data_IF_920986000568
#
_entry.id   IF_920986000568
#
_cell.length_a   1.000
_cell.length_b   1.000
_cell.length_c   1.000
_cell.angle_alpha   90.00
_cell.angle_beta   90.00
_cell.angle_gamma   90.00
#
_symmetry.space_group_name_H-M   'P 1'
#
loop_
_entity.id
_entity.type
_entity.pdbx_description
1 polymer ?
#
# COMPACT_ATOMS: atom_id res chain seq x y z
N UNK A 1 28.55 14.81 -6.03
CA UNK A 1 27.48 14.96 -5.20
C UNK A 1 26.83 13.58 -4.93
N UNK A 2 26.71 12.44 -4.14
CA UNK A 2 26.76 11.45 -4.16
C UNK A 2 25.39 11.66 -4.69
N UNK A 3 24.36 10.79 -5.14
CA UNK A 3 22.81 10.85 -5.73
C UNK A 3 22.23 9.81 -3.97
N UNK A 4 21.78 10.60 -2.84
CA UNK A 4 20.60 9.58 -2.14
C UNK A 4 19.33 9.91 -2.55
N UNK A 5 19.26 9.84 -3.22
CA UNK A 5 17.87 9.64 -3.95
C UNK A 5 17.46 8.03 -3.43
N UNK A 6 16.59 8.14 -2.13
CA UNK A 6 16.06 6.55 -2.04
C UNK A 6 15.14 6.34 -2.78
N UNK A 7 14.79 6.86 -4.17
CA UNK A 7 13.56 6.80 -5.07
C UNK A 7 14.56 6.09 -6.27
N UNK A 8 14.06 4.54 -6.31
CA UNK A 8 14.64 4.43 -7.74
C UNK A 8 13.53 4.65 -8.61
N UNK A 9 13.84 5.73 -10.17
CA UNK A 9 12.67 5.96 -10.58
C UNK A 9 12.00 5.44 -11.66
N UNK A 10 12.79 4.04 -12.13
CA UNK A 10 12.37 3.42 -13.37
C UNK A 10 11.37 2.60 -12.33
N UNK A 11 11.66 1.76 -11.50
CA UNK A 11 10.99 0.85 -10.70
C UNK A 11 9.37 1.58 -9.78
N UNK A 12 9.37 2.64 -10.11
CA UNK A 12 8.30 3.58 -9.56
C UNK A 12 7.64 3.97 -10.65
N UNK A 13 8.29 4.48 -11.93
CA UNK A 13 7.17 5.07 -13.14
C UNK A 13 6.87 3.31 -13.36
N UNK A 14 7.42 2.04 -13.42
CA UNK A 14 6.42 0.97 -13.64
C UNK A 14 5.44 0.65 -13.05
N UNK A 15 5.44 0.47 -11.60
CA UNK A 15 4.65 0.43 -10.61
C UNK A 15 3.33 1.03 -10.95
N UNK A 16 3.69 2.88 -11.25
CA UNK A 16 2.93 3.95 -11.08
C UNK A 16 1.89 3.25 -12.84
N UNK A 17 2.37 3.03 -13.62
CA UNK A 17 2.27 2.98 -15.00
C UNK A 17 1.47 1.40 -15.17
N UNK A 18 1.65 0.34 -14.41
CA UNK A 18 0.86 -1.11 -13.72
C UNK A 18 -1.02 -0.42 -13.50
N UNK A 19 -0.40 0.58 -12.32
CA UNK A 19 -1.16 0.86 -11.94
C UNK A 19 -2.18 1.38 -12.67
N UNK A 20 -2.17 2.57 -13.50
CA UNK A 20 -2.93 3.46 -14.23
C UNK A 20 -3.30 2.53 -15.37
N UNK A 21 -2.65 1.42 -16.11
CA UNK A 21 -3.06 0.57 -17.20
C UNK A 21 -4.30 0.08 -16.12
N UNK A 22 -4.11 -0.80 -15.75
CA UNK A 22 -5.55 -1.65 -14.66
C UNK A 22 -6.45 -0.47 -14.67
N UNK A 23 -6.30 0.52 -14.04
CA UNK A 23 -7.33 1.32 -13.66
C UNK A 23 -7.99 2.02 -14.77
N UNK A 24 -7.40 2.57 -15.61
CA UNK A 24 -8.37 3.01 -17.10
C UNK A 24 -8.10 2.23 -18.21
N UNK A 25 -7.24 1.57 -18.41
CA UNK A 25 -7.03 0.71 -19.63
C UNK A 25 -8.19 -0.65 -19.98
N UNK A 26 -7.96 -1.60 -18.94
CA UNK A 26 -9.25 -2.42 -18.77
C UNK A 26 -10.01 -2.27 -17.84
N UNK A 27 -11.25 -2.62 -18.89
CA UNK A 27 -12.71 -2.69 -18.43
C UNK A 27 -13.00 -3.70 -17.43
N UNK A 28 -13.55 -2.97 -16.19
CA UNK A 28 -14.34 -3.78 -14.91
C UNK A 28 -15.14 -5.11 -15.87
N UNK A 29 -14.73 -6.36 -15.45
CA UNK A 29 -15.59 -7.32 -15.37
C UNK A 29 -17.31 -6.63 -14.96
N UNK A 30 -18.26 -7.21 -15.29
CA UNK A 30 -19.67 -6.82 -15.45
C UNK A 30 -20.21 -7.47 -13.76
N UNK A 31 -19.30 -8.27 -13.65
CA UNK A 31 -19.46 -8.87 -11.64
C UNK A 31 -18.74 -8.04 -10.92
N UNK A 32 -18.08 -7.45 -11.32
CA UNK A 32 -17.15 -6.81 -10.76
C UNK A 32 -17.37 -5.37 -9.99
N UNK A 33 -17.77 -5.00 -8.84
CA UNK A 33 -17.99 -3.73 -8.52
C UNK A 33 -16.96 -2.60 -9.03
N UNK A 34 -17.08 -1.48 -10.04
CA UNK A 34 -15.99 -0.46 -9.94
C UNK A 34 -14.69 -0.42 -8.49
N UNK A 35 -15.39 -0.19 -7.66
CA UNK A 35 -14.34 0.16 -6.54
C UNK A 35 -13.53 -0.54 -6.33
N UNK A 36 -14.15 -2.09 -6.30
CA UNK A 36 -13.09 -3.11 -6.29
C UNK A 36 -12.03 -3.42 -7.24
N UNK A 37 -12.62 -3.27 -8.53
CA UNK A 37 -11.39 -3.38 -9.41
C UNK A 37 -10.28 -2.16 -9.40
N UNK A 38 -10.69 -0.97 -8.75
CA UNK A 38 -9.59 0.12 -8.85
C UNK A 38 -8.65 -0.46 -7.52
N UNK A 39 -9.65 -0.57 -6.26
CA UNK A 39 -8.69 -1.21 -5.26
C UNK A 39 -7.45 -2.75 -5.54
N UNK A 40 -7.89 -3.46 -7.11
CA UNK A 40 -7.20 -4.32 -6.90
C UNK A 40 -5.93 -3.66 -7.75
N UNK A 41 -6.31 -2.39 -8.64
CA UNK A 41 -5.21 -1.78 -9.51
C UNK A 41 -4.55 -1.37 -8.39
N UNK A 42 -4.64 -0.59 -7.25
CA UNK A 42 -4.22 -0.09 -6.33
C UNK A 42 -3.02 -0.82 -5.45
N UNK A 43 -3.28 -2.11 -5.05
CA UNK A 43 -3.10 -3.29 -4.73
C UNK A 43 -1.73 -4.15 -5.53
N UNK A 44 -2.01 -4.33 -7.01
CA UNK A 44 -0.98 -4.63 -7.77
C UNK A 44 -0.27 -3.34 -7.95
N UNK A 45 -0.44 -2.19 -8.19
CA UNK A 45 0.89 -1.64 -7.99
C UNK A 45 1.37 -1.63 -6.85
N UNK A 46 0.89 -1.30 -5.89
CA UNK A 46 1.51 -1.52 -4.50
C UNK A 46 2.79 -2.86 -4.67
N UNK A 47 2.31 -4.11 -5.09
CA UNK A 47 2.84 -5.22 -4.82
C UNK A 47 4.52 -4.83 -6.15
N UNK A 48 3.73 -4.56 -7.37
CA UNK A 48 4.89 -3.89 -7.84
C UNK A 48 5.85 -2.92 -7.77
N UNK A 49 6.02 -2.14 -6.90
CA UNK A 49 6.46 -1.17 -6.10
C UNK A 49 7.27 -1.90 -5.50
N UNK A 50 6.90 -2.07 -4.74
CA UNK A 50 7.62 -3.31 -3.46
C UNK A 50 8.81 -4.39 -4.51
N UNK A 51 8.19 -5.48 -5.27
CA UNK A 51 9.16 -6.33 -5.98
C UNK A 51 10.07 -5.40 -6.38
N UNK A 52 9.72 -4.08 -7.38
CA UNK A 52 10.89 -3.67 -7.92
C UNK A 52 11.65 -2.30 -7.06
N UNK A 53 11.64 -2.70 -5.76
CA UNK A 53 12.17 -1.85 -4.46
C UNK A 53 12.27 -0.19 -5.20
N UNK A 54 11.69 0.38 -5.27
CA UNK A 54 10.94 1.31 -5.44
C UNK A 54 11.19 2.51 -4.76
N UNK A 55 11.23 2.15 -3.08
CA UNK A 55 11.30 2.64 -2.26
C UNK A 55 11.30 1.86 -0.77
N UNK A 56 11.41 2.18 0.00
CA UNK A 56 11.45 1.45 1.52
C UNK A 56 10.15 1.00 1.81
N UNK A 57 10.15 -0.34 1.92
CA UNK A 57 8.84 -1.20 1.98
C UNK A 57 7.54 0.01 3.05
N UNK A 58 8.29 0.53 4.14
CA UNK A 58 7.44 1.24 5.18
C UNK A 58 6.97 2.47 4.34
N UNK A 59 7.37 2.86 3.35
CA UNK A 59 7.27 4.50 2.83
C UNK A 59 6.38 4.22 1.70
N UNK A 60 6.24 2.44 1.04
CA UNK A 60 5.73 2.75 0.09
C UNK A 60 3.86 2.02 0.84
N UNK A 61 4.34 1.46 1.85
CA UNK A 61 2.93 1.13 3.15
C UNK A 61 2.21 2.71 3.01
N UNK A 62 2.75 3.29 3.41
CA UNK A 62 2.18 4.67 4.57
C UNK A 62 1.68 5.29 2.78
N UNK A 63 2.11 5.35 1.58
CA UNK A 63 1.71 5.66 0.22
C UNK A 63 0.16 4.99 -0.31
N UNK A 64 0.83 3.79 -0.16
CA UNK A 64 -0.63 3.04 -0.25
C UNK A 64 -1.97 3.30 0.65
N UNK A 65 -1.81 3.39 1.51
CA UNK A 65 -2.63 3.51 2.65
C UNK A 65 -3.42 4.93 2.43
N UNK A 66 -2.30 6.11 1.69
CA UNK A 66 -2.86 7.51 1.85
C UNK A 66 -4.00 7.45 0.31
N UNK A 67 -3.67 6.58 -0.63
CA UNK A 67 -4.23 6.61 -1.92
C UNK A 67 -5.44 5.84 -1.84
N UNK A 68 -5.31 4.71 -0.80
CA UNK A 68 -6.66 3.79 -0.59
C UNK A 68 -7.78 4.88 -0.06
N UNK A 69 -6.84 5.90 1.30
CA UNK A 69 -8.30 6.84 1.54
C UNK A 69 -8.78 7.68 1.00
N UNK A 70 -7.45 8.56 0.26
CA UNK A 70 -7.82 9.85 -0.31
C UNK A 70 -8.72 9.27 -1.87
N UNK A 71 -8.46 8.59 -2.38
CA UNK A 71 -9.51 7.64 -3.78
C UNK A 71 -10.73 7.32 -3.19
N UNK A 72 -11.18 6.90 -1.70
CA UNK A 72 -12.21 6.53 -1.05
C UNK A 72 -12.96 5.31 -1.64
N UNK A 73 -11.75 4.18 -2.11
CA UNK A 73 -12.33 2.96 -2.91
C UNK A 73 -12.95 1.92 -2.02
N UNK A 74 -12.70 1.62 -0.97
CA UNK A 74 -13.62 1.19 0.69
C UNK A 74 -14.88 1.33 0.58
N UNK A 75 -14.87 2.70 0.70
CA UNK A 75 -16.44 3.21 0.96
C UNK A 75 -16.54 4.70 0.07
N UNK A 76 -16.89 4.37 -1.03
CA UNK A 76 -17.57 5.23 -1.90
C UNK A 76 -18.14 6.53 -1.20
N UNK A 77 -17.96 8.18 -1.12
CA UNK A 77 -19.23 8.37 -0.91
C UNK A 77 -18.93 9.13 0.90
N UNK A 78 -18.18 8.24 1.27
CA UNK A 78 -17.99 8.09 3.07
C UNK A 78 -16.60 8.28 3.59
N UNK A 79 -15.96 9.61 3.56
CA UNK A 79 -14.27 9.51 3.32
C UNK A 79 -13.93 9.28 4.77
N UNK A 80 -14.66 9.98 5.96
CA UNK A 80 -14.56 9.15 7.30
C UNK A 80 -14.25 7.62 7.60
N UNK A 81 -15.06 6.97 7.13
CA UNK A 81 -15.23 4.97 6.93
C UNK A 81 -14.32 4.98 6.02
N UNK A 82 -13.81 5.46 4.35
CA UNK A 82 -12.93 5.02 3.61
C UNK A 82 -11.22 4.82 4.48
N UNK A 83 -11.06 6.50 5.60
CA UNK A 83 -10.11 6.64 6.44
C UNK A 83 -9.65 5.32 7.58
N UNK A 84 -11.16 5.25 7.71
CA UNK A 84 -11.45 3.87 8.96
C UNK A 84 -10.70 3.04 8.87
N UNK A 85 -11.13 2.50 7.12
CA UNK A 85 -10.81 1.09 6.46
C UNK A 85 -9.52 1.48 5.96
N UNK A 86 -8.67 2.20 5.93
CA UNK A 86 -7.83 1.97 5.66
C UNK A 86 -6.07 2.01 6.59
N UNK A 87 -6.47 2.79 7.86
CA UNK A 87 -5.77 2.66 8.89
C UNK A 87 -6.40 1.51 9.96
N UNK A 88 -7.64 0.48 9.75
CA UNK A 88 -7.81 -0.65 10.26
C UNK A 88 -6.90 -1.66 10.23
N UNK A 89 -5.54 -1.70 9.76
CA UNK A 89 -4.53 -2.38 9.66
C UNK A 89 -3.79 -2.29 10.23
N UNK A 90 -3.66 -0.83 10.78
CA UNK A 90 -2.59 -0.61 12.40
C UNK A 90 -3.14 -0.71 13.29
N UNK A 91 -4.33 -1.14 13.31
CA UNK A 91 -5.46 -2.01 14.75
C UNK A 91 -5.03 -3.51 14.74
N UNK A 92 -4.78 -4.09 13.90
CA UNK A 92 -4.76 -5.35 14.38
C UNK A 92 -4.04 -6.30 14.91
N UNK A 93 -4.81 -7.37 15.98
CA UNK A 93 -3.85 -7.60 17.23
C UNK A 93 -2.84 -8.36 16.91
N UNK A 94 -2.89 -9.13 15.61
CA UNK A 94 -1.72 -10.36 15.46
C UNK A 94 -0.58 -9.04 14.70
N UNK A 95 -0.85 -8.32 13.77
CA UNK A 95 0.62 -7.35 14.00
C UNK A 95 1.68 -6.85 15.38
N UNK A 96 0.39 -6.44 15.89
CA UNK A 96 0.85 -5.26 17.20
C UNK A 96 1.70 -6.90 18.04
N UNK A 97 1.30 -8.02 17.78
CA UNK A 97 1.69 -9.29 18.70
C UNK A 97 2.77 -9.74 17.97
N UNK A 98 2.97 -9.67 17.16
CA UNK A 98 4.54 -9.80 15.93
C UNK A 98 5.75 -8.76 16.62
N UNK A 99 4.79 -7.47 16.74
CA UNK A 99 5.54 -6.40 17.07
C UNK A 99 6.76 -6.42 18.61
N UNK A 100 5.42 -6.81 19.56
CA UNK A 100 6.07 -7.03 20.87
C UNK A 100 6.86 -8.36 20.99
N UNK A 101 6.70 -9.10 20.28
CA UNK A 101 7.08 -10.39 20.40
C UNK A 101 9.10 -10.01 19.98
N UNK A 102 8.94 -9.24 18.28
CA UNK A 102 10.47 -8.73 18.14
C UNK A 102 10.85 -8.07 19.25
N UNK A 103 10.33 -7.03 19.55
CA UNK A 103 10.78 -6.41 20.79
C UNK A 103 11.01 -6.70 22.06
N UNK A 104 10.40 -7.64 22.64
CA UNK A 104 10.83 -8.68 23.74
C UNK A 104 12.26 -9.28 23.29
N UNK A 105 11.74 -10.23 22.20
CA UNK A 105 13.60 -10.69 21.90
C UNK A 105 14.61 -9.94 21.39
N UNK A 106 14.55 -8.73 20.58
CA UNK A 106 15.92 -7.72 21.05
C UNK A 106 16.27 -7.14 22.33
N UNK A 107 14.97 -7.45 23.30
CA UNK A 107 15.97 -6.42 24.83
C UNK A 107 16.76 -8.13 25.75
N UNK A 108 16.06 -9.25 25.28
CA UNK A 108 17.15 -10.47 25.84
C UNK A 108 18.17 -10.40 25.37
N UNK A 109 18.14 -9.87 23.89
CA UNK A 109 19.27 -10.72 23.12
C UNK A 109 20.30 -9.39 24.18
N UNK A 110 20.24 -8.36 24.50
CA UNK A 110 21.23 -7.32 24.90
C UNK A 110 21.24 -7.51 26.57
N UNK A 111 20.75 -8.61 26.85
CA UNK A 111 21.18 -9.04 28.43
C UNK A 111 22.32 -10.21 28.36
#
# INVERSE_FOLDING_TARGET
MDRMTPLKPVPSLIAIIITLIIWFVVPHPQDVTPSAWHLLALFVGTIAAIIGKALPIGAISIIAIALVALTGVTNPGKPAAALNDALSGFSNNLIWLIGISIMLSQSLNKT
#
